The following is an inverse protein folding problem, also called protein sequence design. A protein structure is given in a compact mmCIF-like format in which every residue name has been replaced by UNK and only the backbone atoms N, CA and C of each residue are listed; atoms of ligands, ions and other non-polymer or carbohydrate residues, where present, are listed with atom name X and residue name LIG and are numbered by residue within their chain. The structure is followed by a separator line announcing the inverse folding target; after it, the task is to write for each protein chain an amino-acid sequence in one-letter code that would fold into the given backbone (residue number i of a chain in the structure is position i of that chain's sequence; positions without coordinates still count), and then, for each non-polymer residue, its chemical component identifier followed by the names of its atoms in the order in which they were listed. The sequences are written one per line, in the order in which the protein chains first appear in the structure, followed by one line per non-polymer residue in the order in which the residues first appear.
data_IF_515689258938
#
_entry.id   IF_515689258938
#
_cell.length_a   1.000
_cell.length_b   1.000
_cell.length_c   1.000
_cell.angle_alpha   90.00
_cell.angle_beta   90.00
_cell.angle_gamma   90.00
#
_symmetry.space_group_name_H-M   'P 1'
#
loop_
_entity.id
_entity.type
_entity.pdbx_description
1 polymer ?
#
# COMPACT_ATOMS: atom_id res chain seq x y z
N UNK A 1 4.77 -5.79 21.50
CA UNK A 1 3.67 -6.51 20.60
C UNK A 1 4.67 -7.71 20.09
N UNK A 2 3.69 -8.74 19.95
CA UNK A 2 3.97 -10.02 20.31
C UNK A 2 3.50 -10.29 19.15
N UNK A 3 4.06 -11.53 18.07
CA UNK A 3 3.20 -12.13 16.88
C UNK A 3 3.27 -13.35 17.35
N UNK A 4 2.23 -13.93 17.07
CA UNK A 4 1.88 -15.24 17.40
C UNK A 4 1.72 -16.53 15.87
N UNK A 5 2.82 -17.64 15.77
CA UNK A 5 2.68 -18.11 14.66
C UNK A 5 2.26 -19.11 14.89
N UNK A 6 2.00 -19.80 13.44
CA UNK A 6 0.58 -21.05 13.42
C UNK A 6 0.87 -22.03 14.83
N UNK A 7 2.13 -22.17 15.41
CA UNK A 7 1.82 -23.23 16.09
C UNK A 7 1.97 -22.82 17.29
N UNK A 8 1.76 -21.52 18.12
CA UNK A 8 1.50 -21.03 19.58
C UNK A 8 -0.35 -21.04 19.72
N UNK A 9 -0.66 -21.06 18.06
CA UNK A 9 -2.80 -20.76 17.68
C UNK A 9 -2.78 -22.55 17.85
N UNK A 10 -1.90 -23.16 17.44
CA UNK A 10 -2.29 -24.87 17.77
C UNK A 10 -2.44 -25.55 19.05
N UNK A 11 -0.96 -24.85 19.94
CA UNK A 11 -1.13 -24.88 21.40
C UNK A 11 -2.02 -24.65 22.04
N UNK A 12 -2.77 -23.30 21.83
CA UNK A 12 -3.43 -22.70 22.19
C UNK A 12 -4.69 -22.66 22.53
N UNK A 13 -5.17 -23.31 20.98
CA UNK A 13 -6.47 -24.13 21.06
C UNK A 13 -6.66 -25.74 20.50
N UNK A 14 -7.54 -26.38 21.20
CA UNK A 14 -7.72 -27.35 20.84
C UNK A 14 -8.70 -27.05 19.26
N UNK A 15 -8.24 -27.02 17.96
CA UNK A 15 -9.04 -26.64 17.20
C UNK A 15 -10.29 -27.72 16.92
N UNK A 16 -11.06 -27.48 17.34
CA UNK A 16 -12.26 -28.41 17.02
C UNK A 16 -13.06 -26.94 15.44
N UNK A 17 -13.88 -27.36 14.94
CA UNK A 17 -14.42 -26.61 13.98
C UNK A 17 -14.97 -25.32 14.58
N UNK A 18 -15.09 -24.96 14.21
CA UNK A 18 -16.28 -23.62 14.55
C UNK A 18 -15.63 -22.87 16.37
N UNK A 19 -14.50 -23.14 16.92
CA UNK A 19 -14.13 -22.77 17.92
C UNK A 19 -13.83 -21.31 18.27
N UNK A 20 -13.51 -20.05 19.14
CA UNK A 20 -13.42 -18.96 19.61
C UNK A 20 -12.24 -18.95 19.73
N UNK A 21 -11.26 -17.74 19.18
CA UNK A 21 -9.58 -17.39 19.51
C UNK A 21 -9.62 -16.06 20.02
N UNK A 22 -9.59 -16.03 21.28
CA UNK A 22 -8.76 -14.33 21.75
C UNK A 22 -7.93 -14.57 21.78
N UNK A 23 -7.41 -13.03 21.16
CA UNK A 23 -5.90 -12.61 21.03
C UNK A 23 -5.96 -11.74 22.65
N UNK A 24 -4.90 -11.79 23.33
CA UNK A 24 -4.63 -10.97 24.74
C UNK A 24 -4.15 -10.02 24.00
N UNK A 25 -3.74 -8.68 24.75
CA UNK A 25 -3.59 -7.23 24.44
C UNK A 25 -2.15 -7.03 24.40
N UNK A 26 -2.24 -6.51 23.16
CA UNK A 26 -0.43 -6.68 22.86
C UNK A 26 0.07 -7.31 21.65
N UNK A 27 -1.03 -8.93 21.31
CA UNK A 27 -0.91 -9.88 20.09
C UNK A 27 -1.18 -9.62 19.51
N UNK A 28 -0.73 -10.11 18.32
CA UNK A 28 -1.13 -10.02 16.60
C UNK A 28 -0.58 -11.76 15.83
N UNK A 29 -1.85 -11.61 15.11
CA UNK A 29 -1.65 -12.94 14.63
C UNK A 29 -0.65 -13.02 13.00
N UNK A 30 0.24 -13.85 13.25
CA UNK A 30 0.95 -14.18 11.79
C UNK A 30 -0.26 -14.53 10.55
N UNK A 31 -0.09 -13.81 9.62
CA UNK A 31 -0.52 -14.39 8.40
C UNK A 31 -0.92 -16.04 7.94
N UNK A 32 -0.10 -16.64 8.70
CA UNK A 32 -0.52 -18.03 8.55
C UNK A 32 -0.94 -18.85 9.57
N UNK A 33 -0.98 -18.11 11.06
CA UNK A 33 -1.47 -18.31 12.36
C UNK A 33 -3.22 -17.51 12.03
N UNK A 34 -3.43 -16.66 10.64
CA UNK A 34 -4.70 -16.14 10.53
C UNK A 34 -5.64 -17.17 9.97
N UNK A 35 -4.57 -17.56 8.57
CA UNK A 35 -4.99 -18.55 7.52
C UNK A 35 -5.76 -19.67 8.24
N UNK A 36 -4.93 -20.83 9.45
CA UNK A 36 -5.49 -21.37 10.46
C UNK A 36 -6.46 -21.32 10.50
N UNK A 37 -6.64 -20.07 11.46
CA UNK A 37 -7.91 -19.90 12.27
C UNK A 37 -8.76 -19.97 11.34
N UNK A 38 -8.73 -18.90 10.03
CA UNK A 38 -9.88 -19.15 9.19
C UNK A 38 -10.45 -20.29 8.12
N UNK A 39 -9.68 -21.27 7.84
CA UNK A 39 -9.60 -22.65 7.16
C UNK A 39 -10.29 -23.50 9.09
N UNK A 40 -10.33 -23.14 9.86
CA UNK A 40 -11.00 -24.02 10.72
C UNK A 40 -12.20 -23.25 11.40
N UNK A 41 -13.15 -22.55 10.60
CA UNK A 41 -13.96 -21.28 11.16
C UNK A 41 -14.14 -21.46 12.39
N UNK A 42 -12.30 -20.47 12.39
CA UNK A 42 -12.75 -20.07 14.25
C UNK A 42 -12.84 -18.69 14.07
N UNK A 43 -13.78 -18.22 15.05
CA UNK A 43 -14.27 -16.62 14.99
C UNK A 43 -12.73 -15.91 15.96
N UNK A 44 -11.83 -15.29 15.48
CA UNK A 44 -10.86 -14.21 16.44
C UNK A 44 -11.26 -13.08 17.04
N UNK A 45 -11.20 -13.00 18.40
CA UNK A 45 -12.02 -12.20 19.36
C UNK A 45 -10.92 -11.14 19.86
N UNK A 46 -10.73 -9.70 19.79
CA UNK A 46 -10.17 -8.72 19.69
C UNK A 46 -10.10 -8.51 21.57
N UNK A 47 -8.83 -8.48 22.08
CA UNK A 47 -9.34 -7.46 23.26
C UNK A 47 -10.00 -6.20 23.70
N UNK A 48 -11.19 -6.46 24.61
CA UNK A 48 -11.81 -5.09 24.61
C UNK A 48 -13.31 -5.66 24.23
N UNK A 49 -13.66 -6.61 23.20
CA UNK A 49 -14.69 -6.49 22.59
C UNK A 49 -15.98 -7.68 24.11
N UNK A 50 -16.88 -7.01 23.95
CA UNK A 50 -17.66 -7.95 25.22
C UNK A 50 -18.56 -8.86 24.38
N UNK A 51 -18.65 -10.08 24.47
CA UNK A 51 -19.31 -10.89 23.84
C UNK A 51 -21.07 -10.61 24.22
N UNK A 52 -21.98 -9.93 23.93
CA UNK A 52 -23.23 -9.48 24.61
C UNK A 52 -24.23 -10.95 24.10
N UNK A 53 -24.37 -11.92 25.14
CA UNK A 53 -24.92 -13.21 24.92
C UNK A 53 -26.34 -12.79 25.08
N UNK A 54 -27.22 -13.09 23.76
CA UNK A 54 -28.38 -12.79 23.10
C UNK A 54 -29.31 -13.60 23.70
N UNK A 55 -30.37 -13.10 24.67
CA UNK A 55 -30.80 -14.31 25.42
C UNK A 55 -32.19 -14.44 24.66
N UNK A 56 -32.81 -15.65 24.61
CA UNK A 56 -34.00 -16.57 23.53
C UNK A 56 -35.34 -15.60 23.43
N UNK A 57 -35.45 -15.20 22.53
CA UNK A 57 -37.07 -14.99 22.27
C UNK A 57 -37.50 -16.01 21.45
N UNK A 58 -38.72 -15.82 22.18
CA UNK A 58 -39.92 -17.12 21.86
C UNK A 58 -40.46 -16.71 20.59
N UNK A 59 -41.17 -18.20 20.15
CA UNK A 59 -41.86 -18.07 18.73
C UNK A 59 -43.14 -17.57 18.84
N UNK A 60 -43.59 -16.83 17.88
CA UNK A 60 -44.93 -16.44 17.55
C UNK A 60 -45.13 -16.60 15.78
N UNK A 61 -45.95 -17.86 15.14
CA UNK A 61 -46.38 -18.04 13.98
C UNK A 61 -47.75 -17.57 13.74
N UNK A 62 -48.37 -17.48 12.60
CA UNK A 62 -48.79 -17.65 11.45
C UNK A 62 -48.86 -17.06 10.18
N UNK A 63 -48.88 -17.56 9.12
CA UNK A 63 -49.50 -17.40 7.94
C UNK A 63 -48.98 -16.51 6.60
N UNK A 64 -48.40 -17.14 5.95
CA UNK A 64 -47.92 -16.88 4.20
C UNK A 64 -49.19 -16.20 3.44
N UNK A 65 -48.70 -16.03 2.51
CA UNK A 65 -48.70 -16.65 0.90
C UNK A 65 -47.38 -16.01 0.33
N UNK A 66 -46.97 -16.85 -0.72
CA UNK A 66 -46.21 -17.09 -1.68
C UNK A 66 -45.77 -15.78 -2.57
N UNK A 67 -44.18 -15.77 -2.48
CA UNK A 67 -44.24 -14.96 -3.83
C UNK A 67 -42.65 -15.80 -4.36
N UNK A 68 -42.39 -16.10 -5.28
CA UNK A 68 -41.66 -16.86 -6.12
C UNK A 68 -39.98 -17.02 -5.94
N UNK A 69 -39.66 -18.01 -5.71
CA UNK A 69 -38.12 -18.05 -5.71
C UNK A 69 -37.41 -17.78 -6.98
N UNK A 70 -36.36 -16.39 -6.34
CA UNK A 70 -35.28 -15.97 -7.09
C UNK A 70 -34.43 -17.00 -6.93
N UNK A 71 -33.29 -17.46 -8.20
CA UNK A 71 -32.63 -18.49 -8.29
C UNK A 71 -31.44 -18.43 -7.35
N UNK A 72 -31.36 -19.27 -6.24
CA UNK A 72 -30.39 -19.13 -5.22
C UNK A 72 -29.05 -19.69 -5.87
N UNK A 73 -28.09 -18.68 -6.00
CA UNK A 73 -26.86 -18.68 -7.11
C UNK A 73 -26.24 -20.09 -6.05
N UNK A 74 -25.52 -20.98 -7.01
CA UNK A 74 -24.59 -22.21 -6.45
C UNK A 74 -23.63 -21.55 -5.90
N UNK A 75 -23.64 -22.37 -4.24
CA UNK A 75 -22.27 -22.19 -3.45
C UNK A 75 -21.51 -22.34 -4.46
N UNK A 76 -20.37 -21.57 -4.83
CA UNK A 76 -19.54 -21.86 -5.67
C UNK A 76 -18.49 -22.76 -4.92
N UNK A 77 -18.09 -24.13 -5.30
CA UNK A 77 -16.96 -24.79 -4.65
C UNK A 77 -16.12 -24.07 -5.05
N UNK A 78 -15.26 -23.63 -3.68
CA UNK A 78 -14.39 -23.43 -3.78
C UNK A 78 -12.82 -23.98 -4.40
N UNK A 79 -12.92 -24.39 -5.72
CA UNK A 79 -11.85 -24.82 -6.44
C UNK A 79 -10.51 -24.06 -5.46
N UNK A 80 -9.77 -25.14 -5.12
CA UNK A 80 -8.48 -24.78 -4.63
C UNK A 80 -7.49 -23.90 -5.83
N UNK A 81 -7.38 -22.87 -6.52
CA UNK A 81 -6.66 -22.68 -7.69
C UNK A 81 -5.12 -22.50 -6.97
N UNK A 82 -4.00 -23.47 -7.30
CA UNK A 82 -2.72 -22.90 -6.93
C UNK A 82 -2.09 -21.99 -7.18
N UNK A 83 -2.96 -21.41 -8.57
CA UNK A 83 -2.72 -19.77 -8.50
C UNK A 83 -3.37 -18.49 -8.75
N UNK A 84 -4.46 -19.00 -7.74
CA UNK A 84 -5.59 -18.20 -7.48
C UNK A 84 -5.24 -17.53 -6.13
N UNK A 85 -5.57 -15.68 -6.45
CA UNK A 85 -5.49 -14.93 -5.55
C UNK A 85 -6.94 -13.53 -5.33
N UNK A 86 -6.98 -13.87 -4.17
CA UNK A 86 -7.69 -12.00 -3.96
C UNK A 86 -7.82 -11.18 -4.72
N UNK A 87 -8.59 -11.06 -5.82
CA UNK A 87 -8.56 -9.23 -5.70
C UNK A 87 -9.27 -8.46 -5.21
N UNK A 88 -10.08 -8.91 -4.20
CA UNK A 88 -11.00 -8.23 -3.12
C UNK A 88 -11.44 -9.13 -2.01
N UNK A 89 -12.53 -8.87 -1.02
CA UNK A 89 -13.04 -9.26 -0.20
C UNK A 89 -13.43 -10.81 -0.86
N UNK A 90 -14.17 -10.64 -2.15
CA UNK A 90 -15.23 -11.81 -2.52
C UNK A 90 -14.64 -12.71 -3.70
N UNK A 91 -14.00 -11.76 -4.46
CA UNK A 91 -13.38 -12.03 -5.89
C UNK A 91 -11.99 -13.26 -5.90
N UNK A 92 -11.78 -14.41 -6.35
CA UNK A 92 -10.71 -14.69 -6.51
C UNK A 92 -10.06 -14.78 -7.94
N UNK A 93 -8.80 -14.36 -8.84
CA UNK A 93 -8.35 -14.32 -9.51
C UNK A 93 -6.99 -15.34 -10.11
N UNK A 94 -7.16 -15.56 -10.47
CA UNK A 94 -5.34 -16.20 -11.34
C UNK A 94 -4.45 -14.63 -10.86
N UNK A 95 -3.42 -15.41 -10.58
CA UNK A 95 -2.48 -14.55 -10.10
C UNK A 95 -1.70 -13.99 -11.62
N UNK A 96 -2.02 -13.88 -12.83
CA UNK A 96 -1.79 -13.48 -13.68
C UNK A 96 -2.62 -12.68 -14.57
N UNK A 97 -3.75 -12.30 -13.38
CA UNK A 97 -4.92 -11.17 -13.63
C UNK A 97 -4.08 -9.63 -14.07
N UNK A 98 -4.31 -8.97 -14.88
CA UNK A 98 -3.88 -7.43 -14.58
C UNK A 98 -3.74 -6.85 -13.71
N UNK A 99 -4.69 -6.65 -13.09
CA UNK A 99 -4.99 -5.73 -11.42
C UNK A 99 -3.61 -6.57 -10.39
N UNK A 100 -3.23 -8.12 -10.29
CA UNK A 100 -2.19 -8.58 -9.71
C UNK A 100 -1.06 -8.33 -9.78
N UNK A 101 -0.84 -8.10 -11.37
CA UNK A 101 0.31 -7.72 -11.91
C UNK A 101 0.96 -6.59 -11.99
N UNK A 102 0.09 -5.45 -11.69
CA UNK A 102 0.19 -3.79 -11.38
C UNK A 102 0.48 -3.48 -9.58
N UNK A 103 -0.57 -4.56 -9.13
CA UNK A 103 -0.07 -5.02 -7.93
C UNK A 103 1.26 -5.40 -7.12
N UNK A 104 1.87 -6.43 -7.83
CA UNK A 104 3.52 -6.76 -7.50
C UNK A 104 4.12 -5.33 -8.00
N UNK A 105 4.26 -4.83 -9.66
CA UNK A 105 4.65 -3.50 -9.48
C UNK A 105 5.02 -2.65 -8.58
N UNK A 106 3.92 -2.45 -7.73
CA UNK A 106 3.63 -1.01 -6.87
C UNK A 106 4.16 -1.98 -5.32
N UNK A 107 3.93 -3.09 -5.07
CA UNK A 107 4.99 -4.09 -4.11
C UNK A 107 6.74 -3.69 -4.47
N UNK A 108 6.75 -3.42 -5.26
CA UNK A 108 7.94 -4.33 -6.00
C UNK A 108 8.84 -2.39 -5.80
N UNK A 109 8.16 -1.32 -5.94
CA UNK A 109 8.73 0.00 -5.61
C UNK A 109 8.62 0.68 -4.36
N UNK A 110 7.50 -0.27 -3.65
CA UNK A 110 6.82 0.17 -1.60
C UNK A 110 8.58 -0.38 -1.52
N UNK A 111 8.96 -1.61 -1.49
CA UNK A 111 10.12 -2.69 -1.26
C UNK A 111 11.26 -1.69 -1.35
N UNK A 112 11.34 -1.21 -2.79
CA UNK A 112 12.48 -0.44 -2.92
C UNK A 112 12.27 1.05 -2.56
N UNK A 113 11.64 1.82 -2.36
CA UNK A 113 11.64 2.81 -1.52
C UNK A 113 11.88 3.03 -0.05
N UNK A 114 11.71 1.72 0.45
CA UNK A 114 12.18 1.38 1.81
C UNK A 114 13.44 1.10 1.89
N UNK A 115 14.13 0.28 1.03
CA UNK A 115 15.30 -0.21 0.57
C UNK A 115 16.20 1.50 0.79
N UNK A 116 15.51 2.15 -0.32
CA UNK A 116 16.60 3.25 -0.49
C UNK A 116 16.33 4.27 0.73
N UNK A 117 15.51 4.33 1.47
CA UNK A 117 14.99 5.04 2.83
C UNK A 117 16.17 4.83 3.79
N UNK A 118 16.60 2.87 3.82
CA UNK A 118 17.32 2.70 4.89
C UNK A 118 19.13 3.61 4.41
N UNK A 119 19.67 3.41 3.29
CA UNK A 119 20.06 3.74 2.70
C UNK A 119 20.85 5.82 2.84
N UNK A 120 19.28 6.37 3.11
CA UNK A 120 19.51 7.67 3.14
C UNK A 120 19.53 7.77 5.02
N UNK A 121 19.18 6.91 5.73
CA UNK A 121 18.98 7.02 7.25
C UNK A 121 20.42 7.00 7.53
N UNK A 122 21.14 6.34 6.98
CA UNK A 122 22.67 6.33 7.81
C UNK A 122 23.48 7.19 7.08
N UNK A 123 23.02 8.48 6.43
CA UNK A 123 23.16 9.77 6.09
C UNK A 123 23.23 10.67 6.69
N UNK A 124 23.40 10.55 7.74
CA UNK A 124 23.69 11.95 8.64
C UNK A 124 23.99 13.66 8.00
N UNK A 125 24.20 13.02 7.49
CA UNK A 125 24.85 14.62 6.52
C UNK A 125 23.62 15.38 6.01
N UNK A 126 22.28 14.36 5.58
CA UNK A 126 21.39 15.00 4.77
C UNK A 126 20.32 15.43 5.76
N UNK A 127 19.97 16.73 5.22
CA UNK A 127 18.61 17.66 5.83
C UNK A 127 17.76 16.54 5.89
N UNK A 128 16.69 16.90 7.34
CA UNK A 128 15.46 15.92 7.56
C UNK A 128 14.34 15.98 6.48
N UNK A 129 14.32 17.07 5.79
CA UNK A 129 13.59 17.03 4.96
C UNK A 129 13.67 16.30 3.66
N UNK A 130 14.93 16.12 3.35
CA UNK A 130 14.82 14.81 2.40
C UNK A 130 14.80 13.21 2.94
N UNK A 131 15.03 13.24 4.11
CA UNK A 131 14.57 11.68 4.83
C UNK A 131 13.24 11.55 5.02
N UNK A 132 12.53 12.98 5.37
CA UNK A 132 11.10 12.91 5.15
C UNK A 132 10.70 12.85 3.70
N UNK A 133 10.97 13.53 2.92
CA UNK A 133 10.58 12.99 1.23
C UNK A 133 10.84 11.63 1.31
N UNK A 134 11.20 10.17 1.28
CA UNK A 134 11.32 9.58 0.98
C UNK A 134 9.98 8.33 1.76
N UNK A 135 9.96 9.08 3.11
CA UNK A 135 8.35 8.85 3.98
C UNK A 135 7.55 9.68 3.41
N UNK A 136 7.56 10.69 2.57
CA UNK A 136 6.35 11.18 1.51
C UNK A 136 5.95 10.28 0.35
N UNK A 137 6.51 10.03 -0.06
CA UNK A 137 6.82 9.00 -1.13
C UNK A 137 6.29 7.47 -0.59
N UNK A 138 6.55 6.98 0.14
CA UNK A 138 6.06 5.61 0.57
C UNK A 138 4.44 5.39 1.33
N UNK A 139 4.51 6.61 1.90
CA UNK A 139 2.74 6.89 2.26
C UNK A 139 2.14 7.03 1.18
N UNK A 140 2.69 7.90 -0.22
CA UNK A 140 2.05 8.16 -1.52
C UNK A 140 1.79 6.66 -2.39
N UNK A 141 2.89 5.63 -2.29
CA UNK A 141 2.81 4.41 -2.63
C UNK A 141 1.86 3.81 -2.00
N UNK A 142 1.60 3.42 -1.04
CA UNK A 142 0.85 2.89 0.13
C UNK A 142 -0.74 3.69 -0.54
N UNK A 143 -1.09 4.87 -0.82
CA UNK A 143 -2.42 5.26 -0.69
C UNK A 143 -2.60 5.05 -2.33
N UNK A 144 -1.96 5.15 -2.91
CA UNK A 144 -2.28 4.31 -4.72
C UNK A 144 -3.03 3.08 -4.14
N UNK A 145 -1.90 2.28 -3.91
CA UNK A 145 -2.33 0.75 -3.55
C UNK A 145 -3.56 0.57 -2.55
N UNK A 146 -4.08 1.78 -1.93
CA UNK A 146 -5.35 1.25 -1.16
C UNK A 146 -6.00 2.05 -1.62
N UNK A 147 -6.47 2.66 -2.86
CA UNK A 147 -7.28 3.49 -3.85
C UNK A 147 -7.70 2.43 -5.12
N UNK A 148 -6.22 1.44 -5.18
CA UNK A 148 -6.63 0.67 -6.43
C UNK A 148 -7.45 -1.03 -5.98
N UNK A 149 -7.09 -0.98 -4.32
CA UNK A 149 -8.08 -2.28 -3.62
C UNK A 149 -9.03 -1.99 -2.87
N UNK A 150 -9.22 -0.81 -2.54
CA UNK A 150 -10.38 0.15 -2.40
C UNK A 150 -11.76 0.65 -3.17
N UNK A 151 -11.11 0.91 -4.36
CA UNK A 151 -12.07 2.16 -4.98
C UNK A 151 -12.49 3.05 -4.35
N UNK A 152 -11.77 3.40 -3.80
CA UNK A 152 -11.77 5.18 -3.31
C UNK A 152 -11.01 5.65 -3.61
N UNK A 153 -11.41 7.19 -4.05
CA UNK A 153 -10.38 8.36 -4.19
C UNK A 153 -9.17 8.28 -4.08
N UNK A 154 -7.80 8.45 -4.80
CA UNK A 154 -6.64 8.78 -4.15
C UNK A 154 -6.50 9.82 -3.37
N UNK A 155 -6.22 10.09 -2.10
CA UNK A 155 -6.03 11.04 -1.64
C UNK A 155 -4.92 12.50 -2.26
N UNK A 156 -5.27 13.49 -1.50
CA UNK A 156 -4.23 14.67 -2.04
C UNK A 156 -3.17 14.50 -1.84
N UNK A 157 -1.95 14.24 -2.16
CA UNK A 157 -0.61 14.04 -2.32
C UNK A 157 0.43 15.37 -1.82
N UNK A 158 1.13 15.07 -1.17
CA UNK A 158 2.34 16.30 -0.78
C UNK A 158 3.52 15.61 -0.68
N UNK A 159 4.47 16.20 -1.27
CA UNK A 159 6.45 15.70 -0.90
C UNK A 159 7.12 16.89 -0.30
N UNK A 160 7.50 17.16 0.40
CA UNK A 160 8.32 18.53 1.44
C UNK A 160 7.54 19.23 1.70
N UNK A 161 5.77 19.15 1.90
CA UNK A 161 5.19 20.04 2.20
C UNK A 161 4.65 20.83 0.86
N UNK A 162 5.34 20.26 0.01
CA UNK A 162 4.69 20.81 -2.01
C UNK A 162 3.42 19.67 -2.10
N UNK A 163 2.40 20.75 -2.55
CA UNK A 163 1.55 19.93 -3.29
C UNK A 163 1.83 19.39 -4.49
N UNK A 164 1.06 19.17 -5.50
CA UNK A 164 0.88 18.38 -6.60
C UNK A 164 1.18 19.48 -7.48
N UNK A 165 0.57 20.91 -7.87
CA UNK A 165 0.97 21.97 -8.60
C UNK A 165 1.91 22.45 -7.94
N UNK A 166 2.94 22.60 -7.34
CA UNK A 166 4.20 23.23 -6.50
C UNK A 166 5.34 21.96 -7.11
N UNK A 167 5.11 20.70 -7.19
CA UNK A 167 6.28 19.68 -7.73
C UNK A 167 6.35 19.56 -9.28
N UNK A 168 4.79 20.21 -9.78
CA UNK A 168 5.01 20.44 -11.34
C UNK A 168 5.61 21.34 -11.70
N UNK A 169 5.47 22.38 -11.08
CA UNK A 169 6.09 23.72 -11.53
C UNK A 169 8.00 23.40 -11.09
N UNK A 170 8.09 22.90 -9.39
CA UNK A 170 9.64 22.80 -9.85
C UNK A 170 9.91 21.68 -10.66
N UNK A 171 9.59 20.93 -10.70
CA UNK A 171 10.29 19.63 -11.93
C UNK A 171 10.11 20.30 -13.35
N UNK A 172 9.70 21.25 -13.51
CA UNK A 172 9.60 22.00 -14.82
C UNK A 172 10.62 22.93 -15.36
N UNK A 173 10.72 24.23 -13.87
CA UNK A 173 11.53 24.93 -14.07
C UNK A 173 12.21 25.52 -13.07
N UNK A 174 13.35 24.05 -12.70
CA UNK A 174 14.02 23.87 -11.30
C UNK A 174 15.07 25.16 -11.51
N UNK A 175 15.68 25.80 -12.80
CA UNK A 175 16.77 26.64 -12.08
C UNK A 175 15.59 27.97 -11.49
N UNK A 176 14.30 28.34 -11.44
CA UNK A 176 13.42 29.49 -11.21
C UNK A 176 13.47 29.06 -9.23
N UNK A 177 13.34 28.13 -9.22
CA UNK A 177 12.59 27.35 -7.96
C UNK A 177 13.97 27.13 -7.22
N UNK A 178 14.68 26.44 -7.66
CA UNK A 178 15.60 25.99 -6.69
C UNK A 178 16.79 26.75 -7.04
N UNK A 179 17.71 27.19 -8.29
CA UNK A 179 18.56 28.12 -8.51
C UNK A 179 19.35 26.60 -8.94
N UNK A 180 18.86 25.38 -9.26
CA UNK A 180 19.29 24.23 -10.15
C UNK A 180 18.91 23.89 -11.19
N UNK A 181 20.04 24.01 -12.39
CA UNK A 181 19.33 23.20 -13.84
C UNK A 181 18.74 22.03 -13.54
N UNK A 182 18.28 21.66 -15.11
CA UNK A 182 17.99 20.26 -15.17
C UNK A 182 19.05 19.13 -14.98
N UNK A 183 18.92 17.94 -14.56
CA UNK A 183 19.95 17.05 -14.40
C UNK A 183 19.42 16.09 -15.11
N UNK A 184 21.44 15.76 -16.09
CA UNK A 184 21.34 14.12 -16.53
C UNK A 184 21.90 13.63 -15.44
N UNK A 185 21.14 11.97 -14.97
CA UNK A 185 21.70 11.18 -13.81
C UNK A 185 23.44 10.60 -14.28
N UNK A 186 23.82 10.76 -13.58
CA UNK A 186 25.38 10.46 -13.92
C UNK A 186 26.08 10.04 -12.71
N UNK A 187 27.16 9.67 -12.54
CA UNK A 187 27.98 9.04 -11.90
C UNK A 187 28.50 9.72 -10.41
N UNK A 188 28.98 10.75 -11.73
CA UNK A 188 29.20 11.69 -10.63
C UNK A 188 28.27 12.78 -9.38
N UNK A 189 26.96 12.83 -9.37
CA UNK A 189 26.02 13.25 -8.92
C UNK A 189 25.86 12.24 -7.32
N UNK A 190 26.35 11.48 -7.41
CA UNK A 190 26.98 10.69 -6.11
C UNK A 190 25.82 9.19 -6.27
N UNK A 191 26.11 8.63 -5.02
CA UNK A 191 24.38 7.40 -4.51
C UNK A 191 23.35 7.92 -4.39
N UNK A 192 23.24 9.06 -3.46
CA UNK A 192 21.91 9.03 -3.05
C UNK A 192 20.93 9.57 -4.66
N UNK A 193 21.61 10.47 -5.33
CA UNK A 193 21.27 10.92 -6.92
C UNK A 193 20.64 9.38 -7.79
N UNK A 194 21.74 8.57 -7.50
CA UNK A 194 21.74 7.61 -8.25
C UNK A 194 20.64 6.30 -8.06
N UNK A 195 20.39 6.44 -6.69
CA UNK A 195 19.06 5.87 -6.01
C UNK A 195 17.98 6.00 -6.46
N UNK A 196 18.11 7.57 -5.96
CA UNK A 196 16.61 7.81 -6.40
C UNK A 196 16.41 7.87 -7.79
N UNK A 197 17.34 8.21 -8.43
CA UNK A 197 16.77 8.15 -10.06
C UNK A 197 16.72 6.36 -10.33
N UNK A 198 16.78 5.53 -9.95
CA UNK A 198 16.55 4.08 -9.86
C UNK A 198 15.14 4.47 -9.42
N UNK A 199 14.85 4.73 -8.06
CA UNK A 199 13.24 4.51 -8.01
C UNK A 199 12.17 5.63 -8.69
N UNK A 200 12.65 6.78 -9.44
CA UNK A 200 12.00 7.53 -10.26
C UNK A 200 12.07 6.31 -11.83
N UNK A 201 12.89 5.89 -12.50
CA UNK A 201 12.78 4.29 -13.22
C UNK A 201 11.61 3.79 -12.91
N UNK A 202 11.90 3.64 -11.57
CA UNK A 202 10.46 2.20 -11.29
C UNK A 202 9.00 2.77 -11.27
N UNK A 203 9.04 3.69 -11.01
CA UNK A 203 7.84 4.92 -10.64
C UNK A 203 7.14 4.74 -11.83
N UNK A 204 8.27 5.06 -13.11
CA UNK A 204 7.91 5.10 -14.21
C UNK A 204 7.51 3.58 -15.12
N UNK A 205 8.25 2.44 -14.79
CA UNK A 205 7.67 1.27 -15.10
C UNK A 205 6.44 0.86 -14.82
N UNK A 206 5.74 1.77 -12.89
CA UNK A 206 4.74 1.08 -12.86
C UNK A 206 3.31 2.14 -13.30
N UNK A 207 3.53 3.28 -13.93
CA UNK A 207 2.79 3.90 -14.37
C UNK A 207 2.66 3.63 -16.23
N UNK A 208 3.50 3.18 -16.57
CA UNK A 208 3.67 1.96 -18.10
C UNK A 208 2.97 0.99 -17.81
N UNK A 209 2.71 0.23 -16.71
CA UNK A 209 2.13 -0.92 -15.95
C UNK A 209 0.42 -0.46 -16.34
N UNK A 210 0.34 0.30 -15.51
CA UNK A 210 -0.98 1.12 -15.16
C UNK A 210 -1.58 1.15 -16.67
N UNK A 211 -1.08 1.91 -17.38
CA UNK A 211 -1.53 1.95 -18.93
C UNK A 211 -2.07 0.97 -19.57
N UNK A 212 -0.90 -0.39 -19.39
CA UNK A 212 -1.20 -1.52 -19.70
C UNK A 212 -2.10 -2.51 -19.54
N UNK A 213 -2.39 -2.42 -17.90
CA UNK A 213 -3.72 -2.79 -17.49
C UNK A 213 -4.90 -3.06 -18.12
N UNK A 214 -4.95 -1.27 -18.62
CA UNK A 214 -6.21 -0.84 -19.02
C UNK A 214 -7.04 -0.49 -18.25
N UNK A 215 -6.97 -0.11 -16.50
CA UNK A 215 -7.82 0.36 -15.87
C UNK A 215 -8.05 2.04 -16.30
N UNK A 216 -9.24 2.11 -15.79
CA UNK A 216 -10.06 3.54 -16.08
C UNK A 216 -10.48 4.59 -14.95
N UNK A 217 -9.16 4.63 -14.12
CA UNK A 217 -8.99 5.45 -13.10
C UNK A 217 -8.06 6.38 -13.01
N UNK A 218 -8.39 7.85 -13.62
CA UNK A 218 -7.50 8.96 -13.84
C UNK A 218 -6.92 9.32 -12.61
N UNK A 219 -7.76 9.61 -11.78
CA UNK A 219 -7.01 9.81 -10.19
C UNK A 219 -5.82 9.21 -10.04
N UNK A 220 -5.65 7.62 -10.04
CA UNK A 220 -4.69 6.57 -9.55
C UNK A 220 -3.64 6.98 -11.15
N UNK A 221 -3.80 7.30 -12.81
CA UNK A 221 -2.33 7.48 -13.58
C UNK A 221 -2.33 8.86 -13.32
N UNK A 222 -3.26 10.09 -12.44
CA UNK A 222 -2.69 11.19 -12.41
C UNK A 222 -1.74 11.27 -11.34
N UNK A 223 -1.79 10.50 -10.10
CA UNK A 223 -1.29 10.68 -9.15
C UNK A 223 0.22 9.87 -9.51
N UNK A 224 0.40 8.43 -10.22
CA UNK A 224 1.76 7.72 -10.52
C UNK A 224 2.28 9.21 -11.59
N UNK A 225 1.43 9.44 -12.20
CA UNK A 225 2.21 10.38 -13.72
C UNK A 225 3.14 11.50 -12.52
N UNK A 226 2.32 11.67 -11.76
CA UNK A 226 3.28 12.90 -10.40
C UNK A 226 4.37 12.20 -9.51
N UNK A 227 4.38 11.40 -9.25
CA UNK A 227 4.81 10.31 -8.14
C UNK A 227 6.08 10.61 -9.33
N UNK A 228 6.38 10.52 -10.50
CA UNK A 228 7.91 10.07 -11.04
C UNK A 228 8.57 11.65 -10.98
N UNK A 229 7.48 12.88 -10.79
CA UNK A 229 8.13 14.21 -10.85
C UNK A 229 8.59 14.50 -9.27
N UNK A 230 7.77 13.59 -8.59
CA UNK A 230 7.82 14.25 -6.93
C UNK A 230 9.43 13.44 -6.70
N UNK A 231 9.40 12.50 -7.18
CA UNK A 231 11.03 11.62 -7.16
C UNK A 231 12.24 12.15 -7.92
N UNK A 232 11.69 12.79 -9.07
CA UNK A 232 12.50 14.13 -9.72
C UNK A 232 13.33 15.34 -8.79
N UNK A 233 11.94 15.68 -8.53
CA UNK A 233 12.37 16.90 -7.37
C UNK A 233 13.12 16.66 -6.58
N UNK A 234 13.00 15.72 -5.66
CA UNK A 234 13.74 14.92 -4.42
C UNK A 234 15.22 14.42 -4.77
N UNK A 235 15.78 14.24 -6.21
CA UNK A 235 16.83 14.32 -6.70
C UNK A 235 17.79 15.69 -7.09
N UNK A 236 16.58 16.86 -7.11
CA UNK A 236 17.24 18.21 -7.26
C UNK A 236 17.39 18.74 -6.40
N UNK A 237 16.56 18.24 -5.07
CA UNK A 237 17.08 18.87 -3.83
C UNK A 237 17.86 18.24 -3.33
N UNK A 238 18.36 16.95 -3.87
CA UNK A 238 19.91 16.53 -2.95
C UNK A 238 21.02 16.89 -3.20
N UNK A 239 20.54 17.28 -4.67
CA UNK A 239 21.60 17.57 -5.86
C UNK A 239 22.17 19.14 -4.68
N UNK A 240 21.16 19.69 -4.53
CA UNK A 240 20.96 21.34 -3.88
C UNK A 240 21.76 21.30 -2.73
N UNK A 241 21.26 20.25 -1.77
CA UNK A 241 21.89 19.67 -0.54
C UNK A 241 23.12 19.47 -0.41
N UNK A 242 23.51 18.52 -1.48
CA UNK A 242 24.79 18.12 -1.19
C UNK A 242 26.06 19.32 -1.74
N UNK A 243 25.46 19.90 -2.55
CA UNK A 243 26.47 20.98 -2.94
C UNK A 243 26.26 22.29 -1.67
N UNK A 244 26.04 21.92 -0.75
CA UNK A 244 26.08 22.59 0.53
C UNK A 244 25.01 23.97 0.88
N UNK A 245 24.15 23.85 -0.23
CA UNK A 245 23.65 25.41 -0.08
C UNK A 245 21.92 25.12 0.52
N UNK A 246 21.59 26.02 1.31
CA UNK A 246 20.61 25.72 2.49
C UNK A 246 19.43 25.48 1.43
N UNK A 247 18.54 24.16 1.46
CA UNK A 247 17.18 23.86 1.18
C UNK A 247 15.96 24.83 1.83
N UNK A 248 16.45 25.04 3.14
CA UNK A 248 14.96 25.75 4.12
C UNK A 248 14.99 27.46 3.12
N UNK A 249 15.95 27.80 2.36
CA UNK A 249 16.01 28.83 1.95
C UNK A 249 15.04 28.76 0.70
N UNK A 250 14.95 28.16 -0.24
CA UNK A 250 13.90 27.27 -1.69
C UNK A 250 13.37 27.88 -1.23
N UNK A 251 12.31 29.13 -2.15
CA UNK A 251 10.72 29.42 -1.94
C UNK A 251 9.91 27.96 -2.34
N UNK A 252 9.69 27.34 -1.67
CA UNK A 252 8.60 26.49 -1.63
C UNK A 252 7.42 27.06 -1.23
#
# INVERSE_FOLDING_TARGET
MIFLPEEDVRQRCELGQGGEFRLQAGERLTPAATELLRSRNCRVILPGQCTVEAAPVEEAKPAAPAAEAAPTAPAAEQASFPDGTYLDANTVVSKSHPRIFLRGKLDTLISSTVLVQTGFDGNNKLPAVLRNGLSDINVWLWQILQAEVSGEAVPAQSLCGMNAEAIRLVSHDPMKYLGQGHIVPDVALGPNVALLNWLRAQAREVEVAYVQVGMEREDILASLNRLSSAIYVLMLLTVVAESGRDISKVGL
#
